data_IF_149513409029
#
_entry.id   IF_149513409029
#
_cell.length_a   1.000
_cell.length_b   1.000
_cell.length_c   1.000
_cell.angle_alpha   90.00
_cell.angle_beta   90.00
_cell.angle_gamma   90.00
#
_symmetry.space_group_name_H-M   'P 1'
#
loop_
_entity.id
_entity.type
_entity.pdbx_description
1 polymer ?
#
# COMPACT_ATOMS: atom_id res chain seq x y z
N UNK A 1 10.73 6.80 18.45
CA UNK A 1 10.27 6.48 17.02
C UNK A 1 8.40 7.36 16.87
N UNK A 2 8.66 7.91 15.57
CA UNK A 2 7.24 8.69 15.26
C UNK A 2 6.86 7.81 14.27
N UNK A 3 5.61 7.35 14.48
CA UNK A 3 5.02 6.77 12.95
C UNK A 3 3.65 7.47 12.33
N UNK A 4 3.42 7.46 11.15
CA UNK A 4 2.48 8.42 10.37
C UNK A 4 3.01 9.64 10.53
N UNK A 5 4.12 9.42 10.43
CA UNK A 5 4.52 11.45 10.62
C UNK A 5 4.47 12.23 9.18
N UNK A 6 3.70 11.76 8.09
CA UNK A 6 3.56 12.30 7.09
C UNK A 6 1.67 12.28 7.24
N UNK A 7 0.77 12.08 7.77
CA UNK A 7 -0.38 12.29 8.37
C UNK A 7 -0.25 13.51 8.59
N UNK A 8 0.94 13.98 10.10
CA UNK A 8 1.26 14.97 10.45
C UNK A 8 0.94 16.05 10.13
N UNK A 9 1.43 15.74 8.43
CA UNK A 9 2.45 17.28 7.88
C UNK A 9 1.56 18.75 7.71
N UNK A 10 0.64 18.30 7.42
CA UNK A 10 -0.76 19.29 7.13
C UNK A 10 -0.84 20.33 8.95
N UNK A 11 -0.15 20.11 10.11
CA UNK A 11 0.00 20.59 10.97
C UNK A 11 1.24 21.28 11.22
N UNK A 12 1.35 22.63 11.07
CA UNK A 12 2.50 23.16 11.46
C UNK A 12 3.36 23.45 12.78
N UNK A 13 2.39 22.53 13.82
CA UNK A 13 2.94 22.12 15.00
C UNK A 13 4.28 21.05 14.84
N UNK A 14 3.93 19.79 14.02
CA UNK A 14 4.20 18.90 13.55
C UNK A 14 5.96 19.70 12.73
N UNK A 15 5.57 20.59 11.80
CA UNK A 15 6.89 20.86 11.10
C UNK A 15 7.49 21.64 11.77
N UNK A 16 7.21 22.58 12.10
CA UNK A 16 7.87 23.10 13.93
C UNK A 16 8.82 22.53 15.46
N UNK A 17 7.84 20.98 15.15
CA UNK A 17 8.73 19.60 16.11
C UNK A 17 9.73 19.30 14.82
N UNK A 18 9.73 18.88 14.15
CA UNK A 18 11.07 18.66 13.13
C UNK A 18 11.71 19.72 12.44
N UNK A 19 11.70 20.97 13.21
CA UNK A 19 12.22 21.89 13.38
C UNK A 19 13.34 21.85 14.41
N UNK A 20 12.58 21.86 15.90
CA UNK A 20 13.42 21.43 17.09
C UNK A 20 14.01 20.51 17.33
N UNK A 21 13.77 19.11 16.19
CA UNK A 21 14.90 17.83 16.64
C UNK A 21 16.16 18.21 15.52
N UNK A 22 15.89 18.97 14.28
CA UNK A 22 17.08 19.06 13.84
C UNK A 22 17.93 20.28 14.32
N UNK A 23 17.28 21.58 15.19
CA UNK A 23 17.87 22.49 16.05
C UNK A 23 19.03 21.51 17.42
N UNK A 24 18.17 20.40 17.80
CA UNK A 24 18.86 20.06 18.68
C UNK A 24 20.21 18.93 18.35
N UNK A 25 19.97 18.20 17.03
CA UNK A 25 20.85 17.42 16.68
C UNK A 25 22.05 18.06 16.07
N UNK A 26 21.74 19.20 15.95
CA UNK A 26 23.22 20.40 15.31
C UNK A 26 23.67 20.81 16.64
N UNK A 27 23.34 21.08 18.03
CA UNK A 27 23.48 21.08 19.03
C UNK A 27 23.74 19.98 19.85
N UNK A 28 24.05 18.88 19.45
CA UNK A 28 24.48 17.90 20.02
C UNK A 28 25.23 17.72 21.22
N UNK A 29 26.91 18.39 20.63
CA UNK A 29 27.62 18.27 21.37
C UNK A 29 27.67 19.37 22.35
N UNK A 30 26.42 20.39 22.48
CA UNK A 30 27.03 21.51 23.50
C UNK A 30 26.00 21.04 24.59
N UNK A 31 24.76 20.71 24.36
CA UNK A 31 23.80 20.09 24.95
C UNK A 31 23.41 18.33 25.38
N UNK A 32 23.20 17.41 26.41
CA UNK A 32 22.55 16.64 26.07
C UNK A 32 21.08 16.61 25.05
N UNK A 33 20.64 15.86 23.66
CA UNK A 33 19.80 15.36 23.49
C UNK A 33 19.60 13.79 23.11
N UNK A 34 18.92 14.00 22.02
CA UNK A 34 17.79 12.40 21.31
C UNK A 34 19.54 11.67 20.74
N UNK A 35 19.20 10.33 20.91
CA UNK A 35 20.65 9.47 20.07
C UNK A 35 20.38 9.50 18.56
N UNK A 36 19.01 9.12 17.90
CA UNK A 36 18.64 8.77 16.94
C UNK A 36 16.72 9.12 16.88
N UNK A 37 16.07 9.81 15.83
CA UNK A 37 15.38 10.35 15.69
C UNK A 37 14.28 8.97 14.57
N UNK A 38 13.64 8.62 14.71
CA UNK A 38 13.06 7.46 13.33
C UNK A 38 11.48 8.09 13.11
N UNK A 39 11.38 8.72 11.97
CA UNK A 39 10.29 9.15 11.22
C UNK A 39 9.66 7.88 10.42
N UNK A 40 8.55 7.59 10.46
CA UNK A 40 7.93 6.44 9.71
C UNK A 40 6.83 7.39 8.80
N UNK A 41 6.29 6.96 7.60
CA UNK A 41 4.77 7.88 6.87
C UNK A 41 5.31 7.52 5.40
N UNK A 42 4.48 7.25 4.74
CA UNK A 42 4.25 6.77 3.09
C UNK A 42 4.36 7.22 2.07
N UNK A 43 4.38 8.89 2.83
CA UNK A 43 5.27 10.24 1.67
C UNK A 43 6.62 10.84 2.25
N UNK A 44 7.45 10.79 1.31
CA UNK A 44 8.99 11.72 1.11
C UNK A 44 8.78 12.82 1.83
N UNK A 45 9.46 12.36 3.22
CA UNK A 45 10.19 13.71 4.18
C UNK A 45 10.26 15.05 3.43
N UNK A 46 11.05 14.77 2.12
CA UNK A 46 11.14 16.15 1.53
C UNK A 46 10.21 17.30 0.90
N UNK A 47 8.46 15.90 0.97
CA UNK A 47 7.85 16.35 0.10
C UNK A 47 6.51 17.54 1.37
N UNK A 48 6.68 17.17 2.40
CA UNK A 48 6.17 18.20 3.02
C UNK A 48 6.06 19.64 2.94
N UNK A 49 4.83 19.72 3.14
CA UNK A 49 4.41 21.47 3.17
C UNK A 49 3.73 21.86 4.65
N UNK A 50 3.92 22.69 4.68
CA UNK A 50 3.44 23.91 5.43
C UNK A 50 2.20 24.64 4.62
N UNK A 51 0.73 24.78 5.60
CA UNK A 51 -0.14 24.92 4.89
C UNK A 51 0.45 26.54 4.17
N UNK A 52 -0.37 26.68 3.30
CA UNK A 52 -0.37 27.54 2.12
C UNK A 52 1.07 28.17 1.17
N UNK A 53 1.94 27.15 1.45
CA UNK A 53 3.00 27.44 0.30
C UNK A 53 2.84 26.48 -0.98
N UNK A 54 3.52 26.75 -2.04
CA UNK A 54 3.45 26.28 -3.10
C UNK A 54 4.24 25.62 -3.57
N UNK A 55 5.24 25.15 -2.58
CA UNK A 55 6.74 24.68 -2.88
C UNK A 55 7.15 23.80 -1.16
N UNK A 56 7.47 22.65 -1.70
CA UNK A 56 8.01 21.69 -0.28
C UNK A 56 8.90 22.67 0.91
N UNK A 57 8.86 22.78 1.73
CA UNK A 57 9.68 23.61 2.93
C UNK A 57 10.19 22.59 4.14
N UNK A 58 9.99 21.03 3.62
CA UNK A 58 10.44 20.42 4.85
C UNK A 58 11.94 20.40 5.34
N UNK A 59 12.46 20.88 6.73
CA UNK A 59 13.45 20.99 7.46
C UNK A 59 14.71 19.95 6.95
N UNK A 60 13.90 18.92 6.39
CA UNK A 60 15.07 17.72 6.07
C UNK A 60 14.71 17.57 4.20
N UNK A 61 15.10 18.85 3.65
CA UNK A 61 15.38 18.81 2.33
C UNK A 61 16.37 18.08 2.11
N UNK A 62 17.29 17.53 2.74
CA UNK A 62 18.81 16.84 2.09
C UNK A 62 18.61 15.46 2.21
N UNK A 63 17.94 14.70 2.20
CA UNK A 63 18.21 12.86 2.34
C UNK A 63 18.68 12.55 1.53
N UNK A 64 19.22 11.55 2.12
CA UNK A 64 20.10 9.90 1.25
C UNK A 64 19.15 9.00 1.00
N UNK A 65 18.41 8.39 -0.13
CA UNK A 65 17.11 7.54 -0.42
C UNK A 65 18.18 6.56 0.50
N UNK A 66 16.57 5.70 1.10
CA UNK A 66 16.92 4.53 1.84
C UNK A 66 16.19 3.42 1.04
N UNK A 67 16.07 2.90 -0.35
CA UNK A 67 15.97 1.99 -0.82
C UNK A 67 15.61 0.62 -0.34
N UNK A 68 14.12 0.29 0.64
CA UNK A 68 13.30 -0.80 0.82
C UNK A 68 12.65 -0.97 0.34
N UNK A 69 12.63 -2.36 -0.06
CA UNK A 69 11.86 -3.40 -0.54
C UNK A 69 10.85 -4.02 0.59
N UNK A 70 9.74 -3.18 1.09
CA UNK A 70 8.87 -3.91 2.18
C UNK A 70 7.85 -5.08 1.60
N UNK A 71 7.94 -5.57 0.49
CA UNK A 71 7.40 -6.72 -0.08
C UNK A 71 7.96 -8.07 0.86
N UNK A 72 7.01 -8.51 0.97
CA UNK A 72 7.54 -9.76 1.29
C UNK A 72 7.75 -11.38 0.10
N UNK A 73 9.26 -11.58 0.04
CA UNK A 73 9.42 -13.03 -0.64
C UNK A 73 8.04 -14.20 -0.23
N UNK A 74 8.59 -14.87 -1.52
CA UNK A 74 7.92 -16.48 -1.02
C UNK A 74 8.72 -16.82 0.18
N UNK A 75 9.75 -16.67 0.31
CA UNK A 75 10.56 -17.88 1.00
C UNK A 75 10.48 -16.96 2.59
N UNK A 76 10.08 -15.32 2.55
CA UNK A 76 10.31 -14.93 3.79
C UNK A 76 8.69 -15.40 4.57
N UNK A 77 7.77 -15.48 3.40
CA UNK A 77 6.21 -16.06 3.96
C UNK A 77 6.36 -17.30 4.50
N UNK A 78 6.94 -18.12 4.01
CA UNK A 78 7.61 -19.58 4.03
C UNK A 78 7.91 -19.27 5.36
N UNK A 79 9.00 -18.56 6.24
CA UNK A 79 9.56 -19.15 6.96
C UNK A 79 8.77 -18.29 7.99
N UNK A 80 8.04 -17.37 7.88
CA UNK A 80 7.19 -16.65 9.26
C UNK A 80 5.85 -18.00 9.64
N UNK A 81 5.46 -18.82 7.99
CA UNK A 81 4.52 -20.06 8.23
C UNK A 81 5.47 -21.76 8.84
N UNK A 82 6.56 -21.12 8.40
CA UNK A 82 7.39 -22.50 9.53
C UNK A 82 7.14 -22.11 11.09
N UNK A 83 7.80 -21.05 11.24
CA UNK A 83 7.47 -20.75 13.06
C UNK A 83 5.66 -21.09 13.43
N UNK A 84 5.04 -20.34 12.77
CA UNK A 84 3.50 -20.48 13.00
C UNK A 84 3.06 -21.92 13.20
N UNK A 85 3.69 -22.94 12.05
CA UNK A 85 3.24 -24.33 11.88
C UNK A 85 4.18 -25.27 13.07
N UNK A 86 5.28 -24.71 13.62
CA UNK A 86 6.07 -25.61 14.94
C UNK A 86 4.94 -25.03 15.94
N UNK A 87 3.88 -24.01 15.96
CA UNK A 87 3.76 -23.79 17.15
C UNK A 87 2.42 -24.31 17.18
N UNK A 88 1.62 -24.25 16.32
CA UNK A 88 0.04 -24.31 16.26
C UNK A 88 -0.10 -26.00 15.26
N UNK A 89 0.69 -26.85 15.10
CA UNK A 89 0.83 -28.25 14.57
C UNK A 89 -0.22 -28.16 13.53
N UNK A 90 -0.54 -27.31 12.42
CA UNK A 90 -2.21 -27.19 11.37
C UNK A 90 -1.82 -28.66 10.38
N UNK A 91 -0.40 -28.93 10.44
CA UNK A 91 -0.62 -29.83 9.28
C UNK A 91 -0.58 -29.42 7.95
N UNK A 92 0.10 -28.24 7.97
CA UNK A 92 0.06 -27.23 6.49
C UNK A 92 1.61 -27.36 5.49
N UNK A 93 1.31 -27.65 4.58
CA UNK A 93 2.16 -27.07 3.26
C UNK A 93 2.65 -25.90 3.73
N UNK A 94 3.81 -25.42 4.09
CA UNK A 94 4.46 -24.10 4.15
C UNK A 94 4.80 -23.45 2.90
N UNK A 95 5.51 -24.57 2.59
CA UNK A 95 5.75 -24.11 1.27
C UNK A 95 4.94 -23.06 0.19
N UNK A 96 4.12 -24.47 0.01
CA UNK A 96 3.27 -24.38 -1.44
C UNK A 96 1.94 -23.53 -0.65
N UNK A 97 1.57 -22.97 1.04
CA UNK A 97 0.91 -21.57 0.59
C UNK A 97 0.92 -20.35 0.85
N UNK A 98 2.97 -20.62 1.43
CA UNK A 98 3.50 -19.15 1.22
C UNK A 98 3.71 -18.70 -0.54
N UNK A 99 3.77 -20.02 -0.66
CA UNK A 99 3.84 -19.34 -2.41
C UNK A 99 2.40 -19.18 -2.87
N UNK A 100 1.62 -19.60 -2.86
CA UNK A 100 0.26 -19.49 -2.90
C UNK A 100 -0.06 -17.85 -2.31
N UNK A 101 0.15 -17.64 -0.95
CA UNK A 101 -0.03 -16.19 -0.56
C UNK A 101 0.55 -15.21 -1.39
N UNK A 102 1.72 -15.40 -1.68
CA UNK A 102 2.35 -14.84 -2.52
C UNK A 102 1.93 -14.25 -3.73
N UNK A 103 2.05 -15.12 -4.45
CA UNK A 103 0.67 -15.14 -5.92
C UNK A 103 0.06 -14.26 -5.84
N UNK A 104 -0.81 -14.23 -5.02
CA UNK A 104 -2.02 -13.28 -5.02
C UNK A 104 -1.82 -11.75 -4.31
N UNK A 105 -1.14 -11.83 -3.24
CA UNK A 105 -0.72 -10.72 -2.50
C UNK A 105 0.46 -9.93 -3.27
N UNK A 106 1.50 -10.55 -4.26
CA UNK A 106 2.79 -9.76 -4.65
C UNK A 106 3.25 -9.43 -3.29
N UNK A 107 3.56 -10.08 -2.18
CA UNK A 107 4.05 -9.94 -0.96
C UNK A 107 3.76 -8.69 -0.04
N UNK A 108 2.57 -7.81 -0.48
CA UNK A 108 2.48 -6.79 0.34
C UNK A 108 1.57 -7.48 1.99
N UNK A 109 2.51 -6.48 2.63
CA UNK A 109 2.68 -6.96 4.41
C UNK A 109 1.34 -7.30 4.74
N UNK A 110 0.79 -6.24 4.48
CA UNK A 110 -0.97 -6.12 5.25
C UNK A 110 -1.67 -7.39 4.61
N UNK A 111 -1.97 -7.50 3.29
CA UNK A 111 -2.70 -8.22 2.69
C UNK A 111 -1.84 -9.81 3.22
N UNK A 112 -0.33 -10.25 2.88
CA UNK A 112 -0.45 -11.40 3.97
C UNK A 112 -0.93 -11.71 5.01
N UNK A 113 -0.91 -10.57 5.73
CA UNK A 113 -0.81 -11.14 7.32
C UNK A 113 -2.65 -11.15 7.72
N UNK A 114 -3.51 -10.23 6.40
CA UNK A 114 -4.46 -10.42 6.67
C UNK A 114 -5.46 -11.44 6.26
N UNK A 115 -4.23 -12.09 5.21
CA UNK A 115 -5.20 -13.71 4.55
C UNK A 115 -4.99 -14.29 5.55
N UNK A 116 -3.27 -14.67 6.69
CA UNK A 116 -3.38 -15.30 7.13
C UNK A 116 -4.30 -15.54 8.70
N UNK A 117 -4.29 -14.37 9.20
CA UNK A 117 -5.52 -13.94 9.95
C UNK A 117 -6.61 -14.21 9.72
N UNK A 118 -7.18 -14.48 8.49
CA UNK A 118 -8.82 -14.96 8.14
C UNK A 118 -8.54 -16.29 8.13
N UNK A 119 -7.88 -16.99 7.80
CA UNK A 119 -7.85 -18.41 7.41
C UNK A 119 -7.69 -19.13 9.13
N UNK A 120 -7.20 -18.57 10.02
CA UNK A 120 -6.72 -18.98 11.05
C UNK A 120 -8.13 -18.77 11.80
N UNK A 121 -8.58 -17.57 11.84
CA UNK A 121 -9.70 -17.10 12.69
C UNK A 121 -11.46 -17.55 12.42
N UNK A 122 -11.53 -17.97 11.11
CA UNK A 122 -12.46 -18.42 10.44
C UNK A 122 -12.41 -20.43 10.08
N UNK A 123 -11.24 -20.66 10.21
CA UNK A 123 -10.67 -22.17 10.58
C UNK A 123 -10.95 -22.83 9.42
N UNK A 124 -10.38 -21.85 8.16
CA UNK A 124 -10.92 -22.78 6.67
C UNK A 124 -9.82 -23.62 6.55
N UNK A 125 -8.51 -23.80 7.24
CA UNK A 125 -7.88 -24.86 7.15
C UNK A 125 -6.70 -24.61 6.27
N UNK A 126 -5.70 -24.50 6.18
CA UNK A 126 -4.45 -24.35 5.70
C UNK A 126 -3.88 -25.25 4.91
N UNK A 127 -5.07 -25.23 4.01
CA UNK A 127 -4.64 -25.80 2.31
C UNK A 127 -5.32 -25.26 0.98
N UNK A 128 -5.47 -25.39 0.17
CA UNK A 128 -5.25 -24.54 -0.66
C UNK A 128 -6.68 -23.74 -0.99
N UNK A 129 -8.00 -24.65 -0.46
CA UNK A 129 -9.50 -24.20 -0.67
C UNK A 129 -9.28 -23.19 1.01
N UNK A 130 -8.62 -23.56 1.77
CA UNK A 130 -8.61 -22.47 3.41
C UNK A 130 -8.47 -20.80 2.60
N UNK A 131 -7.12 -21.32 1.61
CA UNK A 131 -6.66 -19.77 1.19
C UNK A 131 -7.25 -19.33 0.37
N UNK A 132 -8.03 -20.08 -0.64
CA UNK A 132 -8.95 -19.74 -1.44
C UNK A 132 -10.48 -18.77 -0.88
N UNK A 133 -10.74 -19.50 -0.08
CA UNK A 133 -11.84 -19.21 0.70
C UNK A 133 -11.42 -17.82 1.63
N UNK A 134 -10.62 -17.28 2.11
CA UNK A 134 -10.20 -16.51 2.99
C UNK A 134 -10.03 -15.30 1.59
N UNK A 135 -9.59 -15.45 0.39
CA UNK A 135 -9.05 -14.25 -0.15
C UNK A 135 -10.95 -13.84 -0.96
N UNK A 136 -11.95 -15.05 -0.79
CA UNK A 136 -13.01 -14.15 -1.30
C UNK A 136 -13.64 -13.73 -0.38
N UNK A 137 -13.30 -14.08 1.46
CA UNK A 137 -13.70 -13.15 2.20
C UNK A 137 -13.16 -11.84 2.66
N UNK A 138 -11.95 -11.88 2.28
CA UNK A 138 -11.15 -10.94 1.99
C UNK A 138 -12.04 -9.57 0.84
N UNK A 139 -11.95 -10.01 -0.34
CA UNK A 139 -12.23 -9.43 -1.49
C UNK A 139 -14.22 -9.09 -1.04
N UNK A 140 -14.66 -9.40 -0.04
CA UNK A 140 -16.56 -8.88 0.20
C UNK A 140 -16.28 -8.47 1.28
N UNK A 141 -15.14 -8.62 2.26
CA UNK A 141 -14.92 -7.39 3.15
C UNK A 141 -14.65 -6.27 3.21
N UNK A 142 -15.54 -5.10 4.02
CA UNK A 142 -14.52 -3.69 3.70
C UNK A 142 -13.56 -3.11 4.86
N UNK A 143 -12.41 -3.26 4.02
CA UNK A 143 -10.98 -3.19 4.41
C UNK A 143 -10.87 -1.28 4.67
N UNK A 144 -10.21 -0.79 5.10
CA UNK A 144 -9.57 0.26 5.16
C UNK A 144 -8.96 0.71 4.07
N UNK A 145 -7.78 -0.30 3.79
CA UNK A 145 -6.92 0.08 2.14
C UNK A 145 -8.01 -0.18 1.07
N UNK A 146 -8.88 -0.51 1.02
CA UNK A 146 -9.77 -0.48 -0.57
C UNK A 146 -10.68 0.51 -0.04
N UNK A 147 -11.03 0.63 0.82
CA UNK A 147 -11.78 2.19 1.02
C UNK A 147 -10.73 3.44 0.79
N UNK A 148 -9.61 3.48 1.22
CA UNK A 148 -8.57 4.66 0.80
C UNK A 148 -8.17 4.34 -0.85
N UNK A 149 -7.89 3.22 -0.92
CA UNK A 149 -7.63 3.45 -2.75
C UNK A 149 -9.12 3.85 -3.18
N UNK A 150 -10.32 3.68 -2.92
CA UNK A 150 -11.55 4.12 -3.79
C UNK A 150 -11.80 5.50 -3.32
N UNK A 151 -11.16 5.77 -2.22
CA UNK A 151 -11.34 7.29 -2.57
C UNK A 151 -10.57 8.17 -3.14
N UNK A 152 -9.38 7.29 -3.06
CA UNK A 152 -8.45 8.13 -3.99
C UNK A 152 -8.79 8.05 -5.75
N UNK A 153 -9.17 7.17 -6.11
CA UNK A 153 -9.97 7.48 -7.41
C UNK A 153 -10.95 8.07 -7.94
N UNK A 154 -11.88 8.47 -6.60
CA UNK A 154 -13.15 9.36 -6.65
C UNK A 154 -12.37 10.72 -6.46
N UNK A 155 -11.51 11.08 -6.05
CA UNK A 155 -10.82 12.29 -5.83
C UNK A 155 -9.76 12.51 -7.10
N UNK A 156 -9.53 11.98 -7.67
CA UNK A 156 -8.42 12.56 -8.58
C UNK A 156 -9.23 11.02 -9.67
N UNK A 157 -9.78 11.27 -10.77
CA UNK A 157 -10.68 10.79 -11.75
C UNK A 157 -9.78 10.65 -12.93
N UNK A 158 -8.51 11.24 -13.16
CA UNK A 158 -7.46 10.84 -13.89
C UNK A 158 -7.09 9.48 -13.27
N UNK A 159 -6.58 8.98 -12.47
CA UNK A 159 -6.44 8.02 -11.70
C UNK A 159 -7.44 6.95 -11.81
N UNK A 160 -8.58 7.06 -11.85
CA UNK A 160 -9.46 6.12 -11.85
C UNK A 160 -9.19 5.24 -13.30
N UNK A 161 -9.23 6.60 -14.54
CA UNK A 161 -8.99 6.18 -15.72
C UNK A 161 -7.64 5.37 -15.95
N UNK A 162 -6.84 5.55 -15.53
CA UNK A 162 -5.58 5.13 -15.47
C UNK A 162 -5.55 3.43 -15.22
N UNK A 163 -6.22 3.39 -13.95
CA UNK A 163 -6.18 2.12 -13.58
C UNK A 163 -7.26 1.48 -14.54
N UNK A 164 -8.35 1.67 -15.58
CA UNK A 164 -9.06 0.97 -15.88
C UNK A 164 -8.70 1.06 -17.51
N UNK A 165 -7.77 2.04 -17.57
CA UNK A 165 -6.54 1.24 -18.82
C UNK A 165 -5.80 0.59 -19.10
N UNK A 166 -5.00 0.03 -17.77
CA UNK A 166 -4.44 -1.13 -17.21
C UNK A 166 -5.12 -1.93 -16.96
N UNK A 167 -5.97 -2.35 -16.19
CA UNK A 167 -6.86 -3.30 -16.01
C UNK A 167 -7.24 -3.54 -17.42
N UNK A 168 -7.87 -2.97 -18.28
CA UNK A 168 -8.53 -3.66 -20.05
C UNK A 168 -7.27 -3.71 -20.80
N UNK A 169 -6.02 -4.14 -19.76
CA UNK A 169 -4.77 -4.59 -20.28
C UNK A 169 -3.99 -3.40 -21.80
N UNK A 170 -4.64 -2.04 -21.61
CA UNK A 170 -3.62 -1.18 -22.30
C UNK A 170 -2.20 -0.86 -21.61
N UNK A 171 -1.44 -0.58 -22.92
CA UNK A 171 0.25 -0.76 -22.55
C UNK A 171 0.24 0.52 -21.97
N UNK A 172 0.39 1.21 -20.75
CA UNK A 172 1.25 2.67 -20.19
C UNK A 172 2.31 2.36 -19.84
N UNK A 173 3.27 3.69 -19.90
CA UNK A 173 4.34 3.93 -19.82
C UNK A 173 4.50 3.79 -18.37
N UNK A 174 5.55 3.01 -17.47
CA UNK A 174 5.85 4.07 -16.29
C UNK A 174 6.69 5.03 -16.09
N UNK A 175 6.03 5.67 -15.09
CA UNK A 175 6.88 6.83 -15.16
C UNK A 175 6.41 7.84 -14.25
N UNK A 176 7.54 7.69 -13.05
CA UNK A 176 6.87 8.26 -11.66
C UNK A 176 7.15 9.79 -12.19
N UNK A 177 7.39 10.25 -12.79
CA UNK A 177 6.56 12.05 -13.41
C UNK A 177 5.45 12.20 -13.62
N UNK A 178 4.78 11.71 -13.92
CA UNK A 178 3.19 11.85 -13.79
C UNK A 178 2.60 11.17 -12.84
N UNK A 179 1.66 12.18 -11.92
CA UNK A 179 1.46 12.67 -10.70
C UNK A 179 0.71 11.18 -10.26
N UNK A 180 0.20 10.64 -11.36
CA UNK A 180 -1.19 9.29 -11.10
C UNK A 180 -0.37 8.08 -11.07
N UNK A 181 0.69 8.18 -11.64
CA UNK A 181 1.67 7.08 -11.39
C UNK A 181 2.33 6.94 -10.48
N UNK A 182 3.23 7.72 -9.92
CA UNK A 182 3.60 8.19 -8.74
C UNK A 182 3.08 8.10 -7.40
N UNK A 183 1.75 8.68 -7.59
CA UNK A 183 0.77 8.68 -6.21
C UNK A 183 0.34 6.88 -6.22
N UNK A 184 -0.13 6.34 -7.18
CA UNK A 184 -0.25 4.98 -7.19
C UNK A 184 0.99 4.14 -7.16
N UNK A 185 1.78 4.22 -7.35
CA UNK A 185 3.14 3.50 -6.74
C UNK A 185 3.61 3.75 -5.39
N UNK A 186 3.27 4.61 -4.51
CA UNK A 186 3.61 5.46 -3.36
C UNK A 186 2.78 4.21 -2.60
N UNK A 187 1.78 4.07 -3.12
CA UNK A 187 0.95 2.94 -2.24
C UNK A 187 1.05 1.52 -2.71
N UNK A 188 2.05 1.21 -3.86
CA UNK A 188 1.76 -0.47 -3.53
C UNK A 188 0.96 -0.66 -4.98
N UNK A 189 0.15 -0.36 -5.59
CA UNK A 189 -0.89 0.09 -6.02
C UNK A 189 -0.26 -0.65 -7.68
N UNK A 190 0.51 0.26 -8.44
CA UNK A 190 1.06 0.21 -9.44
C UNK A 190 2.55 -0.04 -9.19
N UNK A 191 3.24 -1.21 -9.90
CA UNK A 191 4.51 -1.85 -10.17
C UNK A 191 4.92 -1.77 -11.51
N UNK A 192 6.25 -1.58 -11.54
CA UNK A 192 6.85 -1.38 -12.34
C UNK A 192 6.91 -2.83 -13.37
N UNK A 193 6.56 -3.36 -14.61
CA UNK A 193 6.86 -4.44 -15.43
C UNK A 193 7.46 -3.79 -16.36
N UNK A 194 8.82 -4.17 -16.42
CA UNK A 194 10.07 -3.85 -17.58
C UNK A 194 9.30 -2.38 -18.62
N UNK A 195 9.34 -1.47 -17.84
CA UNK A 195 8.83 -0.37 -17.95
C UNK A 195 7.49 -0.14 -18.28
N UNK A 196 7.08 -0.92 -18.11
CA UNK A 196 5.27 -0.53 -18.27
C UNK A 196 4.21 -1.16 -16.70
N UNK A 197 3.15 0.12 -16.90
CA UNK A 197 2.24 -0.30 -15.77
C UNK A 197 1.94 -1.49 -15.22
N UNK A 198 1.86 -1.69 -14.41
CA UNK A 198 0.69 -2.74 -14.07
C UNK A 198 0.52 -2.69 -12.61
N UNK A 199 -1.09 -3.21 -12.33
CA UNK A 199 -1.49 -3.16 -11.51
C UNK A 199 -0.54 -4.43 -10.35
N UNK A 200 -0.41 -3.92 -9.19
CA UNK A 200 0.75 -4.49 -7.91
C UNK A 200 0.72 -6.32 -7.85
N UNK A 201 -0.48 -6.33 -7.10
CA UNK A 201 -1.48 -7.95 -7.54
C UNK A 201 -2.12 -8.49 -7.64
N UNK A 202 -2.58 -9.16 -7.60
CA UNK A 202 -4.32 -10.09 -8.35
C UNK A 202 -4.85 -9.59 -7.06
N UNK A 203 -4.95 -9.70 -5.92
CA UNK A 203 -5.69 -9.17 -5.07
C UNK A 203 -6.27 -8.15 -5.18
N UNK A 204 -5.89 -6.85 -5.89
CA UNK A 204 -5.86 -5.52 -5.99
C UNK A 204 -6.84 -5.65 -7.24
N UNK A 205 -6.28 -6.94 -8.24
CA UNK A 205 -6.84 -6.67 -9.50
C UNK A 205 -8.42 -7.25 -9.76
N UNK A 206 -8.37 -8.19 -8.06
CA UNK A 206 -9.91 -8.39 -8.70
C UNK A 206 -10.48 -8.03 -8.06
N UNK A 207 -10.37 -7.38 -6.99
CA UNK A 207 -11.01 -6.12 -6.42
C UNK A 207 -11.30 -5.46 -7.01
N UNK A 208 -10.65 -4.45 -8.02
CA UNK A 208 -11.00 -3.49 -9.00
C UNK A 208 -11.80 -3.89 -10.17
N UNK A 209 -11.61 -5.33 -10.96
CA UNK A 209 -12.58 -5.51 -11.90
C UNK A 209 -13.72 -5.83 -10.95
N UNK A 210 -14.04 -6.22 -9.85
CA UNK A 210 -15.39 -6.43 -9.28
C UNK A 210 -16.02 -4.94 -8.69
N UNK A 211 -15.26 -4.13 -8.82
CA UNK A 211 -16.02 -2.62 -8.40
C UNK A 211 -16.60 -1.82 -9.59
N UNK A 212 -15.68 -2.38 -10.91
CA UNK A 212 -16.03 -1.67 -12.24
C UNK A 212 -16.84 -2.39 -12.88
N UNK A 213 -17.13 -3.62 -12.95
CA UNK A 213 -18.21 -4.59 -13.05
C UNK A 213 -19.48 -3.96 -12.34
N UNK A 214 -19.16 -3.90 -11.21
CA UNK A 214 -20.57 -3.91 -10.38
C UNK A 214 -21.08 -2.07 -10.54
N UNK A 215 -19.76 -1.03 -10.75
CA UNK A 215 -20.43 0.11 -11.30
C UNK A 215 -21.16 -0.01 -12.61
N UNK A 216 -20.70 -0.62 -13.69
CA UNK A 216 -21.41 -0.73 -15.16
C UNK A 216 -22.30 -1.14 -14.96
N UNK A 217 -23.15 -1.66 -14.09
CA UNK A 217 -24.65 -2.49 -13.97
C UNK A 217 -25.41 -1.64 -13.08
N UNK A 218 -24.94 -0.95 -11.81
CA UNK A 218 -25.20 -0.16 -10.92
C UNK A 218 -25.96 1.40 -12.34
N UNK A 219 -25.21 1.11 -13.35
CA UNK A 219 -25.83 2.42 -14.11
C UNK A 219 -26.57 1.89 -15.14
N UNK A 220 -27.55 1.55 -15.01
CA UNK A 220 -28.71 1.03 -16.25
C UNK A 220 -29.35 2.29 -16.32
N UNK A 221 -29.10 2.64 -18.41
CA UNK A 221 -29.66 3.28 -19.30
C UNK A 221 -30.27 4.50 -19.11
N UNK A 222 -29.98 4.90 -17.77
CA UNK A 222 -30.52 6.79 -18.00
C UNK A 222 -30.11 7.78 -18.66
N UNK A 223 -29.11 7.51 -19.29
CA UNK A 223 -28.59 8.34 -20.44
C UNK A 223 -29.38 7.52 -22.08
N UNK A 224 -29.70 7.04 -22.04
CA UNK A 224 -30.71 6.48 -23.37
C UNK A 224 -32.13 6.99 -23.27
N UNK A 225 -32.59 7.90 -22.05
CA UNK A 225 -33.88 8.54 -22.70
C UNK A 225 -33.73 9.75 -22.73
N UNK A 226 -32.48 10.91 -22.77
CA UNK A 226 -32.71 11.86 -23.54
C UNK A 226 -32.12 11.92 -24.30
N UNK A 227 -32.26 11.40 -25.64
CA UNK A 227 -32.34 11.72 -26.87
C UNK A 227 -33.44 11.63 -27.70
#
# INVERSE_FOLDING_TARGET
IIDEGDNASNYDSFISLLGLFRSAFLRRHEYPTFQSVVLTGVYDIRNLTYKDHKYPNSPYNIATPLEIDMTFSSNEIKQMLDDYENDHQTSMNTSMIAQMIHDYTGGYPFLVSKLCNIIDENIYGWNTEGVMAAINELLSEKITLFTEFYNLMEEYPTLKTLVKDVLHGQHVLFSVNIPEIKLAATFNWFADEHGSVKIANRIFEMWLKNIFITENHFIPQQRLRAS
#
